data_IF_865735907128
#
_entry.id   IF_865735907128
#
_cell.length_a   1.000
_cell.length_b   1.000
_cell.length_c   1.000
_cell.angle_alpha   90.00
_cell.angle_beta   90.00
_cell.angle_gamma   90.00
#
_symmetry.space_group_name_H-M   'P 1'
#
loop_
_entity.id
_entity.type
_entity.pdbx_description
1 polymer ?
#
# COMPACT_ATOMS: atom_id res chain seq x y z
N UNK A 1 -5.95 -12.53 -16.22
CA UNK A 1 -5.40 -13.38 -15.11
C UNK A 1 -3.96 -13.64 -15.41
N UNK A 2 -3.16 -13.54 -14.64
CA UNK A 2 -1.82 -14.00 -14.24
C UNK A 2 -1.65 -15.14 -13.72
N UNK A 3 -0.87 -16.55 -14.40
CA UNK A 3 -0.65 -17.56 -13.89
C UNK A 3 1.05 -18.03 -13.51
N UNK A 4 1.08 -17.99 -12.59
CA UNK A 4 2.88 -18.10 -12.26
C UNK A 4 3.15 -19.33 -10.74
N UNK A 5 3.93 -20.01 -11.35
CA UNK A 5 4.09 -21.22 -10.23
C UNK A 5 2.69 -22.10 -10.43
N UNK A 6 2.22 -22.15 -11.47
CA UNK A 6 0.63 -23.12 -11.15
C UNK A 6 0.26 -22.62 -10.32
N UNK A 7 -0.29 -21.25 -10.27
CA UNK A 7 -1.32 -20.06 -9.40
C UNK A 7 -1.86 -19.26 -10.25
N UNK A 8 -3.00 -18.96 -10.25
CA UNK A 8 -3.79 -18.00 -10.80
C UNK A 8 -4.01 -16.75 -9.78
N UNK A 9 -3.27 -15.33 -10.40
CA UNK A 9 -3.39 -14.19 -9.73
C UNK A 9 -4.62 -13.30 -10.71
N UNK A 10 -5.33 -13.27 -9.50
CA UNK A 10 -6.26 -11.94 -10.21
C UNK A 10 -6.36 -10.51 -9.21
N UNK A 11 -6.82 -9.42 -9.84
CA UNK A 11 -7.50 -8.46 -9.24
C UNK A 11 -8.36 -8.86 -7.90
N UNK A 12 -8.98 -7.71 -7.14
CA UNK A 12 -10.10 -7.97 -6.18
C UNK A 12 -11.24 -7.68 -7.45
N UNK A 13 -12.07 -8.30 -7.23
CA UNK A 13 -13.44 -8.34 -7.81
C UNK A 13 -14.82 -7.26 -7.28
N UNK A 14 -14.73 -7.24 -6.08
CA UNK A 14 -16.08 -6.79 -5.35
C UNK A 14 -15.78 -7.02 -4.02
N UNK A 15 -16.95 -6.92 -3.45
CA UNK A 15 -17.62 -7.66 -1.91
C UNK A 15 -17.92 -9.04 -2.20
N UNK A 16 -18.08 -9.83 -3.09
CA UNK A 16 -18.00 -11.47 -3.12
C UNK A 16 -16.85 -11.75 -2.93
N UNK A 17 -15.89 -11.63 -2.91
CA UNK A 17 -14.06 -11.44 -2.43
C UNK A 17 -14.06 -11.14 -0.89
N UNK A 18 -14.80 -10.50 -0.33
CA UNK A 18 -14.47 -10.16 0.88
C UNK A 18 -14.60 -11.17 1.94
N UNK A 19 -15.51 -12.10 2.00
CA UNK A 19 -15.45 -13.15 3.04
C UNK A 19 -14.17 -14.25 2.75
N UNK A 20 -13.87 -14.51 1.69
CA UNK A 20 -12.56 -15.07 1.57
C UNK A 20 -11.25 -14.35 1.81
N UNK A 21 -11.27 -13.10 1.55
CA UNK A 21 -10.01 -12.75 2.32
C UNK A 21 -9.97 -12.53 3.77
N UNK A 22 -11.27 -12.31 4.31
CA UNK A 22 -11.29 -11.85 6.04
C UNK A 22 -10.85 -13.85 6.29
N UNK A 23 -11.29 -14.76 5.72
CA UNK A 23 -11.15 -16.02 6.52
C UNK A 23 -9.79 -16.01 6.40
N UNK A 24 -9.15 -15.56 5.18
CA UNK A 24 -7.57 -16.02 5.01
C UNK A 24 -6.67 -15.04 5.60
N UNK A 25 -7.19 -13.74 5.87
CA UNK A 25 -6.82 -13.23 6.92
C UNK A 25 -6.66 -13.57 8.28
N UNK A 26 -7.79 -14.08 9.10
CA UNK A 26 -8.18 -14.79 10.50
C UNK A 26 -7.33 -15.79 10.45
N UNK A 27 -7.03 -16.42 9.45
CA UNK A 27 -6.37 -17.74 9.64
C UNK A 27 -4.59 -17.58 9.41
N UNK A 28 -4.49 -16.64 8.84
CA UNK A 28 -2.90 -16.10 8.95
C UNK A 28 -1.98 -15.33 9.12
N UNK A 29 -2.67 -14.17 10.09
CA UNK A 29 -2.76 -13.29 10.47
C UNK A 29 -2.69 -12.91 12.57
N UNK A 30 -1.99 -12.72 12.95
CA UNK A 30 -2.20 -12.52 14.37
C UNK A 30 -2.69 -11.60 15.30
N UNK A 31 -3.58 -10.30 13.90
CA UNK A 31 -4.02 -9.12 14.43
C UNK A 31 -5.68 -9.29 13.83
N UNK A 32 -6.58 -9.47 14.61
CA UNK A 32 -8.15 -9.24 14.25
C UNK A 32 -8.34 -8.29 13.95
N UNK A 33 -8.66 -7.72 12.33
CA UNK A 33 -9.19 -6.41 11.93
C UNK A 33 -10.88 -6.69 12.41
N UNK A 34 -12.14 -5.50 11.96
CA UNK A 34 -12.79 -5.34 12.18
C UNK A 34 -13.37 -5.14 10.68
N UNK A 35 -14.34 -5.47 10.39
CA UNK A 35 -15.25 -5.71 8.80
C UNK A 35 -14.77 -4.42 8.01
N UNK A 36 -14.92 -3.13 8.96
CA UNK A 36 -14.44 -1.90 8.52
C UNK A 36 -12.97 -1.30 7.70
N UNK A 37 -12.31 -1.89 8.57
CA UNK A 37 -11.07 -2.33 7.91
C UNK A 37 -10.78 -2.53 6.69
N UNK A 38 -11.46 -3.96 6.27
CA UNK A 38 -11.37 -4.46 5.09
C UNK A 38 -11.91 -3.71 4.18
N UNK A 39 -13.08 -3.06 4.17
CA UNK A 39 -13.55 -2.37 3.25
C UNK A 39 -13.34 -0.94 3.17
N UNK A 40 -12.56 -0.31 4.26
CA UNK A 40 -11.99 1.03 3.94
C UNK A 40 -11.10 0.52 2.84
N UNK A 41 -10.03 -0.45 2.66
CA UNK A 41 -8.93 -0.27 1.82
C UNK A 41 -9.81 -1.14 0.88
N UNK A 42 -10.52 -1.76 0.25
CA UNK A 42 -10.97 -2.70 -0.32
C UNK A 42 -11.81 -1.59 -1.69
N UNK A 43 -12.28 -0.56 -0.45
CA UNK A 43 -13.40 0.41 -2.00
C UNK A 43 -12.87 1.47 -1.60
N UNK A 44 -11.63 1.62 -1.53
CA UNK A 44 -10.69 2.79 -1.67
C UNK A 44 -9.65 2.78 -2.66
N UNK A 45 -9.01 1.62 -2.72
CA UNK A 45 -7.66 1.22 -3.51
C UNK A 45 -8.17 -0.70 -4.16
N UNK A 46 -9.24 -0.68 -4.85
CA UNK A 46 -9.33 -2.39 -4.88
C UNK A 46 -8.71 -2.35 -6.29
N UNK A 47 -8.30 -1.44 -6.78
CA UNK A 47 -6.99 -1.91 -7.87
C UNK A 47 -5.14 -1.99 -7.15
N UNK A 48 -5.61 -2.34 -6.06
CA UNK A 48 -4.00 -2.20 -5.46
C UNK A 48 -4.38 -3.81 -4.59
N UNK A 49 -5.58 -4.26 -4.29
CA UNK A 49 -5.53 -5.47 -4.20
C UNK A 49 -5.96 -6.64 -4.82
N UNK A 50 -4.93 -7.78 -4.67
CA UNK A 50 -4.78 -9.06 -5.37
C UNK A 50 -5.17 -10.33 -5.04
N UNK A 51 -5.64 -11.25 -5.56
CA UNK A 51 -5.76 -12.60 -4.95
C UNK A 51 -5.32 -13.72 -5.87
N UNK A 52 -4.64 -14.66 -5.12
CA UNK A 52 -4.20 -16.09 -5.69
C UNK A 52 -5.32 -17.32 -5.47
N UNK A 53 -5.31 -17.80 -6.25
CA UNK A 53 -6.86 -18.84 -6.11
C UNK A 53 -5.49 -20.07 -7.22
N UNK A 54 -6.24 -21.45 -6.81
CA UNK A 54 -5.56 -22.55 -6.81
C UNK A 54 -6.08 -22.77 -8.11
N UNK A 55 -5.91 -23.57 -9.32
CA UNK A 55 -6.22 -23.53 -10.82
C UNK A 55 -7.06 -24.61 -10.55
N UNK A 56 -7.06 -25.53 -9.94
CA UNK A 56 -8.00 -27.46 -10.14
C UNK A 56 -9.45 -26.71 -9.30
N UNK A 57 -9.04 -25.97 -7.76
CA UNK A 57 -10.24 -26.10 -7.01
C UNK A 57 -10.55 -24.74 -7.15
N UNK A 58 -10.24 -24.00 -7.75
CA UNK A 58 -10.55 -22.48 -7.69
C UNK A 58 -10.41 -21.64 -6.25
N UNK A 59 -10.39 -22.71 -5.50
CA UNK A 59 -10.14 -21.89 -4.28
C UNK A 59 -8.97 -20.72 -3.80
N UNK A 60 -9.33 -19.65 -3.39
CA UNK A 60 -8.44 -18.47 -2.44
C UNK A 60 -7.39 -19.13 -1.85
N UNK A 61 -6.08 -19.28 -1.93
CA UNK A 61 -5.00 -19.49 -1.52
C UNK A 61 -4.13 -18.37 -1.22
N UNK A 62 -4.14 -17.10 -1.09
CA UNK A 62 -3.57 -15.96 -0.89
C UNK A 62 -4.34 -14.52 -1.56
N UNK A 63 -3.89 -13.52 -0.88
CA UNK A 63 -4.40 -12.18 -1.14
C UNK A 63 -3.10 -11.31 -0.39
N UNK A 64 -3.27 -9.90 -1.20
CA UNK A 64 -2.58 -9.30 -0.70
C UNK A 64 -3.68 -7.59 -0.87
N UNK A 65 -3.87 -7.04 0.49
CA UNK A 65 -4.17 -5.95 0.48
C UNK A 65 -3.05 -4.45 0.53
N UNK A 66 -3.31 -3.86 -0.50
CA UNK A 66 -2.79 -2.44 -0.07
C UNK A 66 -3.41 -1.10 -0.14
N UNK A 67 -2.92 -0.20 0.12
CA UNK A 67 -3.38 1.17 -0.42
C UNK A 67 -1.55 1.82 -0.98
N UNK A 68 -2.57 3.42 -1.68
CA UNK A 68 -1.45 4.71 -1.94
C UNK A 68 -2.24 6.07 -1.53
N UNK A 69 -1.20 6.83 -0.71
CA UNK A 69 -1.87 8.11 -0.33
C UNK A 69 -0.34 8.71 -0.48
N UNK A 70 -0.87 10.48 -0.53
CA UNK A 70 0.24 11.11 -0.51
C UNK A 70 0.72 11.58 0.93
N UNK A 71 1.86 11.28 1.14
CA UNK A 71 2.94 11.58 2.25
C UNK A 71 3.04 12.64 2.59
N UNK A 72 2.93 13.14 3.10
CA UNK A 72 2.81 15.13 3.43
C UNK A 72 3.21 16.00 2.73
N UNK A 73 2.75 15.33 1.13
CA UNK A 73 2.45 16.21 0.36
C UNK A 73 3.57 16.73 -0.66
N UNK A 74 4.60 15.60 0.08
CA UNK A 74 6.04 15.20 -0.92
C UNK A 74 6.12 14.31 -1.42
N UNK A 75 5.99 12.75 -1.18
CA UNK A 75 5.78 11.88 -2.07
C UNK A 75 4.72 10.90 -2.18
N UNK A 76 4.49 10.67 -2.92
CA UNK A 76 3.39 9.09 -3.24
C UNK A 76 3.89 8.16 -2.84
N UNK A 77 3.48 7.55 -1.70
CA UNK A 77 3.79 6.24 -0.81
C UNK A 77 2.99 5.18 -0.94
N UNK A 78 3.04 4.11 -1.56
CA UNK A 78 2.59 2.89 -1.51
C UNK A 78 2.42 2.36 -0.01
N UNK A 79 1.46 1.52 0.47
CA UNK A 79 1.33 0.78 1.71
C UNK A 79 0.79 -0.62 1.70
N UNK A 80 1.76 -1.86 1.95
CA UNK A 80 1.01 -3.35 1.98
C UNK A 80 0.39 -3.06 3.94
N UNK A 81 -0.84 -3.39 3.78
CA UNK A 81 -1.15 -3.34 4.98
C UNK A 81 -1.53 -5.16 4.97
N UNK A 82 -2.13 -6.03 4.39
CA UNK A 82 -1.98 -7.19 4.76
C UNK A 82 -1.56 -8.29 3.59
N UNK A 83 -0.89 -9.01 3.69
CA UNK A 83 -0.46 -10.42 2.83
C UNK A 83 -0.62 -11.18 3.40
N UNK A 84 -1.47 -11.75 3.30
CA UNK A 84 -2.02 -13.76 3.63
C UNK A 84 -1.57 -14.55 2.23
N UNK A 85 -0.95 -16.00 2.93
CA UNK A 85 -0.65 -17.02 2.12
C UNK A 85 -1.16 -18.48 2.62
N UNK A 86 -2.18 -19.06 2.24
CA UNK A 86 -2.73 -19.89 2.98
C UNK A 86 -1.79 -21.37 3.43
N UNK A 87 -1.29 -21.78 4.84
CA UNK A 87 -0.57 -22.43 5.41
C UNK A 87 0.04 -23.68 4.58
N UNK A 88 -0.92 -24.67 3.82
CA UNK A 88 -0.70 -25.29 2.67
C UNK A 88 -0.38 -25.09 1.45
N UNK A 89 -0.08 -23.85 1.32
CA UNK A 89 0.04 -22.94 -0.16
C UNK A 89 1.72 -22.66 0.38
N UNK A 90 2.06 -22.13 1.22
CA UNK A 90 3.31 -21.82 1.42
C UNK A 90 4.85 -22.08 1.06
N UNK A 91 5.60 -21.05 0.49
CA UNK A 91 6.79 -21.79 0.48
C UNK A 91 7.07 -21.93 -0.93
N UNK A 92 5.83 -21.79 -1.90
CA UNK A 92 5.34 -21.92 -3.00
C UNK A 92 6.04 -20.37 -4.01
N UNK A 93 6.24 -19.47 -3.54
CA UNK A 93 6.93 -18.24 -4.23
C UNK A 93 5.65 -17.33 -4.23
N UNK A 94 4.16 -17.58 -3.68
CA UNK A 94 3.29 -17.15 -4.34
C UNK A 94 3.07 -15.32 -3.27
N UNK A 95 3.79 -15.55 -1.82
CA UNK A 95 3.60 -14.19 -1.09
C UNK A 95 4.39 -13.02 -1.99
N UNK A 96 5.40 -13.83 -2.43
CA UNK A 96 6.71 -13.33 -3.06
C UNK A 96 5.81 -12.36 -4.56
N UNK A 97 5.13 -12.90 -5.09
CA UNK A 97 4.37 -12.87 -6.86
C UNK A 97 3.69 -11.62 -6.42
N UNK A 98 2.41 -12.07 -5.10
CA UNK A 98 1.82 -10.79 -4.99
C UNK A 98 2.47 -9.57 -4.44
N UNK A 99 3.55 -9.87 -3.96
CA UNK A 99 4.02 -8.57 -3.47
C UNK A 99 4.57 -7.59 -4.66
N UNK A 100 5.23 -8.29 -5.79
CA UNK A 100 5.38 -7.87 -7.19
C UNK A 100 4.58 -6.96 -8.12
N UNK A 101 3.55 -8.36 -8.28
CA UNK A 101 2.36 -7.45 -8.48
C UNK A 101 1.75 -6.30 -8.37
N UNK A 102 1.89 -6.17 -6.53
CA UNK A 102 1.00 -5.15 -5.91
C UNK A 102 2.27 -3.97 -6.19
N UNK A 103 3.44 -3.86 -6.15
CA UNK A 103 4.89 -3.09 -6.23
C UNK A 103 4.62 -2.46 -7.74
N UNK A 104 4.42 -3.27 -8.65
CA UNK A 104 4.30 -2.90 -9.81
C UNK A 104 3.13 -1.55 -10.02
N UNK A 105 1.95 -2.38 -9.45
CA UNK A 105 0.29 -1.34 -9.55
C UNK A 105 0.90 -0.07 -8.93
N UNK A 106 1.52 0.03 -7.86
CA UNK A 106 1.60 1.02 -6.62
C UNK A 106 2.86 2.05 -7.57
N UNK A 107 3.68 1.31 -8.56
CA UNK A 107 4.19 2.14 -9.25
C UNK A 107 3.58 2.94 -10.56
N UNK A 108 3.18 2.14 -11.10
CA UNK A 108 2.31 2.18 -12.29
C UNK A 108 1.30 3.78 -12.10
N UNK A 109 1.01 3.73 -10.60
CA UNK A 109 0.37 4.51 -10.13
C UNK A 109 1.01 6.13 -9.34
N UNK A 110 2.06 5.34 -9.32
CA UNK A 110 3.49 7.21 -9.14
C UNK A 110 3.81 6.88 -7.96
N UNK A 111 3.71 5.62 -7.57
CA UNK A 111 4.15 5.83 -5.73
C UNK A 111 5.72 5.72 -5.87
N UNK A 112 6.49 6.34 -4.91
CA UNK A 112 8.02 6.92 -4.95
C UNK A 112 8.39 5.64 -4.08
N UNK A 113 7.67 4.84 -2.91
CA UNK A 113 8.04 3.85 -2.29
C UNK A 113 7.15 3.16 -1.53
N UNK A 114 7.71 2.16 -1.35
CA UNK A 114 6.42 1.15 -0.41
C UNK A 114 7.11 1.12 0.59
N UNK A 115 5.84 1.20 1.70
CA UNK A 115 6.17 0.97 3.55
C UNK A 115 5.32 -0.36 3.90
N UNK A 116 5.78 -1.05 4.95
CA UNK A 116 4.90 -1.77 6.06
C UNK A 116 5.79 -2.06 7.03
N UNK A 117 4.46 -2.89 8.28
CA UNK A 117 4.97 -3.06 9.22
C UNK A 117 5.38 -4.83 9.57
N UNK A 118 5.95 -5.23 9.93
CA UNK A 118 6.33 -6.80 10.56
C UNK A 118 6.20 -6.83 11.49
N UNK A 119 6.27 -8.00 12.59
CA UNK A 119 6.71 -8.36 13.99
C UNK A 119 7.68 -8.31 13.85
N UNK A 120 8.94 -7.99 14.50
CA UNK A 120 10.39 -7.93 14.83
C UNK A 120 11.04 -9.76 14.93
N UNK A 121 10.17 -10.65 15.19
CA UNK A 121 10.64 -12.06 15.21
C UNK A 121 9.65 -13.15 14.12
N UNK A 122 9.28 -11.79 12.91
CA UNK A 122 8.43 -12.39 11.89
C UNK A 122 10.01 -13.12 10.72
N UNK A 123 10.60 -13.81 11.91
CA UNK A 123 11.88 -14.25 10.87
C UNK A 123 11.39 -14.46 9.04
N UNK A 124 10.66 -15.42 8.75
CA UNK A 124 9.73 -15.42 7.40
C UNK A 124 9.66 -14.45 6.68
N UNK A 125 8.94 -13.43 6.88
CA UNK A 125 8.55 -12.34 6.58
C UNK A 125 9.23 -11.09 6.22
N UNK A 126 11.04 -11.18 7.49
CA UNK A 126 11.49 -10.36 7.18
C UNK A 126 12.49 -10.78 6.18
N UNK A 127 12.80 -12.18 5.78
CA UNK A 127 13.54 -12.88 4.59
C UNK A 127 12.79 -12.04 3.32
N UNK A 128 11.40 -12.39 3.17
CA UNK A 128 10.44 -12.19 1.94
C UNK A 128 11.23 -10.82 1.51
N UNK A 129 10.90 -10.11 2.48
CA UNK A 129 10.46 -8.59 2.06
C UNK A 129 12.01 -8.16 1.67
N UNK A 130 13.45 -8.76 2.58
CA UNK A 130 15.00 -8.08 2.55
C UNK A 130 15.18 -8.85 0.88
N UNK A 131 14.62 -10.09 0.73
CA UNK A 131 14.79 -10.69 -0.79
C UNK A 131 13.97 -9.68 -2.23
N UNK A 132 13.00 -8.59 -1.46
CA UNK A 132 12.63 -7.87 -2.81
C UNK A 132 13.20 -6.44 -2.51
N UNK A 133 14.16 -6.17 -1.86
CA UNK A 133 14.71 -5.19 -1.78
C UNK A 133 14.22 -4.25 -0.64
N UNK A 134 13.61 -4.30 0.46
CA UNK A 134 12.90 -3.84 1.59
C UNK A 134 14.14 -3.77 2.57
N UNK A 135 14.43 -2.37 2.80
CA UNK A 135 15.20 -2.55 4.23
C UNK A 135 14.27 -2.04 5.43
N UNK A 136 15.14 -2.02 6.64
CA UNK A 136 14.64 -1.62 7.97
C UNK A 136 14.67 0.05 8.15
N UNK A 137 13.97 0.52 8.00
CA UNK A 137 13.40 1.90 8.13
C UNK A 137 13.88 2.35 9.66
N UNK A 138 12.77 1.46 10.75
CA UNK A 138 12.92 2.02 11.92
C UNK A 138 12.59 0.80 12.78
N UNK A 139 12.55 0.67 14.18
CA UNK A 139 11.76 -0.45 14.75
C UNK A 139 10.94 1.01 15.44
N UNK A 140 9.78 0.05 15.68
CA UNK A 140 8.13 0.60 16.86
C UNK A 140 7.95 -0.01 17.94
N UNK A 141 8.29 0.54 19.08
CA UNK A 141 8.36 -0.22 20.56
C UNK A 141 6.90 -0.43 20.96
N UNK A 142 6.31 -1.46 20.96
CA UNK A 142 5.04 -2.28 21.73
C UNK A 142 4.04 -1.84 20.57
N UNK A 143 4.35 -2.06 19.52
CA UNK A 143 3.44 -1.26 18.00
C UNK A 143 2.07 -2.40 17.55
N UNK A 144 2.56 -4.01 18.53
CA UNK A 144 1.13 -4.82 18.40
C UNK A 144 0.57 -4.53 19.38
N UNK A 145 -0.92 -5.16 19.33
CA UNK A 145 -1.46 -5.58 20.63
C UNK A 145 -1.63 -6.31 21.31
N UNK A 146 -0.50 -7.17 21.17
CA UNK A 146 0.13 -8.37 22.01
C UNK A 146 1.65 -7.49 22.49
N UNK A 147 2.14 -6.30 22.50
CA UNK A 147 2.69 -5.32 23.47
C UNK A 147 4.13 -6.22 22.64
N UNK A 148 4.38 -6.84 21.12
CA UNK A 148 5.64 -6.77 20.33
C UNK A 148 6.10 -6.02 19.51
N UNK A 149 7.59 -5.48 19.79
CA UNK A 149 7.73 -4.86 18.52
C UNK A 149 7.35 -5.03 17.43
N UNK A 150 7.27 -3.89 16.04
CA UNK A 150 7.14 -4.09 14.63
C UNK A 150 8.82 -3.56 14.56
N UNK A 151 9.06 -4.01 13.16
CA UNK A 151 10.07 -2.76 12.33
C UNK A 151 9.32 -2.54 10.94
N UNK A 152 9.30 -1.30 10.97
CA UNK A 152 8.78 -0.75 9.60
C UNK A 152 10.12 -0.75 8.96
N UNK A 153 9.50 -1.11 7.51
CA UNK A 153 10.51 -1.71 6.41
C UNK A 153 10.00 -0.76 5.38
N UNK A 154 10.53 -0.29 4.37
CA UNK A 154 10.83 0.47 3.46
C UNK A 154 11.33 -0.35 2.04
N UNK A 155 10.50 -0.18 0.68
CA UNK A 155 11.30 0.31 -0.20
C UNK A 155 11.42 1.13 -1.00
N UNK A 156 12.73 2.05 -1.75
CA UNK A 156 12.16 3.20 -2.44
C UNK A 156 12.47 2.91 -4.05
N UNK A 157 11.40 3.42 -4.91
CA UNK A 157 10.41 3.01 -6.10
C UNK A 157 11.48 4.12 -7.25
N UNK A 158 11.59 4.95 -6.82
CA UNK A 158 12.24 6.21 -7.73
C UNK A 158 13.79 5.68 -7.27
N UNK A 159 14.50 5.60 -8.90
CA UNK A 159 16.00 5.48 -8.64
C UNK A 159 15.89 7.25 -8.27
N UNK A 160 17.30 7.31 -7.30
CA UNK A 160 18.18 8.55 -6.66
C UNK A 160 18.90 8.24 -8.49
N UNK A 161 18.07 9.22 -9.26
CA UNK A 161 18.47 10.29 -10.35
C UNK A 161 17.43 10.56 -11.12
N UNK A 162 16.05 10.55 -11.34
CA UNK A 162 15.07 11.01 -11.84
C UNK A 162 14.06 11.96 -12.12
N UNK A 163 14.48 12.86 -11.13
CA UNK A 163 14.25 14.08 -10.54
C UNK A 163 15.27 15.07 -10.72
N UNK A 164 15.59 15.41 -11.90
CA UNK A 164 15.03 16.39 -12.12
C UNK A 164 15.46 16.74 -14.09
N UNK A 165 14.36 16.64 -14.40
CA UNK A 165 14.21 16.76 -16.42
C UNK A 165 13.06 17.35 -16.73
N UNK A 166 11.88 17.57 -15.91
CA UNK A 166 10.51 17.26 -16.33
C UNK A 166 10.22 18.74 -15.93
N UNK A 167 10.64 19.44 -15.44
CA UNK A 167 10.23 20.92 -14.88
C UNK A 167 10.73 22.12 -15.32
N UNK A 168 11.89 22.14 -15.95
CA UNK A 168 12.75 23.18 -16.43
C UNK A 168 12.50 23.92 -18.26
N UNK A 169 11.47 23.00 -18.95
CA UNK A 169 11.06 22.93 -20.18
C UNK A 169 9.70 23.14 -20.34
N UNK A 170 9.34 24.06 -19.55
CA UNK A 170 8.22 25.37 -20.42
C UNK A 170 9.31 26.44 -21.07
N UNK A 171 8.90 27.08 -22.11
CA UNK A 171 9.20 28.10 -22.48
C UNK A 171 8.90 29.66 -21.93
N UNK A 172 9.56 30.12 -21.37
CA UNK A 172 9.44 31.24 -20.57
C UNK A 172 8.52 32.32 -21.66
N UNK A 173 7.01 32.30 -21.28
CA UNK A 173 6.88 33.28 -22.12
C UNK A 173 7.24 34.66 -21.60
N UNK A 174 7.45 35.29 -23.25
CA UNK A 174 8.21 37.26 -22.79
C UNK A 174 7.02 38.12 -22.40
N UNK A 175 7.40 38.40 -21.29
CA UNK A 175 6.51 39.53 -20.71
C UNK A 175 6.53 40.40 -21.90
N UNK A 176 5.13 40.87 -22.51
CA UNK A 176 5.21 42.05 -23.14
C UNK A 176 4.93 43.94 -23.08
N UNK A 177 4.57 43.26 -21.49
CA UNK A 177 4.52 44.66 -20.70
C UNK A 177 3.72 45.81 -20.40
N UNK A 178 2.23 45.08 -20.62
CA UNK A 178 1.03 45.81 -21.10
C UNK A 178 0.29 45.23 -19.70
N UNK A 179 -0.46 46.36 -18.94
CA UNK A 179 -1.51 46.22 -17.77
C UNK A 179 -2.72 46.17 -18.39
N UNK A 180 -3.28 45.35 -17.83
CA UNK A 180 -4.77 45.57 -18.03
C UNK A 180 -5.53 45.16 -16.81
N UNK A 181 -6.20 46.07 -16.34
CA UNK A 181 -6.97 46.84 -14.92
C UNK A 181 -8.36 45.81 -15.49
N UNK A 182 -8.78 44.54 -14.38
CA UNK A 182 -10.32 44.90 -14.48
C UNK A 182 -9.86 43.58 -12.68
N UNK A 183 -10.60 44.73 -12.25
CA UNK A 183 -10.69 44.33 -10.55
C UNK A 183 -11.51 43.09 -10.25
N UNK A 184 -11.38 42.43 -8.82
CA UNK A 184 -12.12 41.93 -7.99
C UNK A 184 -11.44 41.55 -6.65
N UNK A 185 -11.62 42.29 -5.73
CA UNK A 185 -10.82 42.18 -4.43
C UNK A 185 -12.13 41.96 -3.26
N UNK A 186 -12.24 40.52 -2.50
CA UNK A 186 -12.58 40.31 -1.91
C UNK A 186 -12.23 38.25 -1.67
N UNK A 187 -12.33 38.12 -0.54
CA UNK A 187 -11.95 38.56 1.00
C UNK A 187 -11.32 36.94 1.31
N UNK A 188 -10.48 36.69 2.65
CA UNK A 188 -9.98 35.37 3.13
C UNK A 188 -10.74 34.44 3.47
N UNK A 189 -11.54 33.19 3.15
CA UNK A 189 -11.92 32.17 4.09
C UNK A 189 -10.81 31.25 4.99
N UNK A 190 -10.69 31.33 6.22
CA UNK A 190 -10.59 30.41 6.99
C UNK A 190 -9.76 29.27 6.91
N UNK A 191 -9.22 28.74 8.13
CA UNK A 191 -8.70 27.49 8.13
C UNK A 191 -8.97 26.23 8.06
N UNK A 192 -7.81 25.32 7.15
CA UNK A 192 -8.53 24.16 6.90
C UNK A 192 -8.37 23.35 8.26
N UNK A 193 -9.55 22.08 8.42
CA UNK A 193 -10.02 21.67 9.45
C UNK A 193 -8.37 20.61 9.67
N UNK A 194 -7.92 20.38 10.54
CA UNK A 194 -6.89 19.63 11.13
C UNK A 194 -7.18 18.33 10.98
N UNK A 195 -6.38 17.23 10.49
CA UNK A 195 -6.99 15.83 10.66
C UNK A 195 -6.57 15.67 12.40
N UNK A 196 -7.91 14.79 12.29
CA UNK A 196 -8.43 14.17 13.67
C UNK A 196 -7.37 13.41 14.39
N UNK A 197 -6.92 13.64 15.23
CA UNK A 197 -5.94 12.79 15.97
C UNK A 197 -6.77 11.66 16.11
N UNK A 198 -6.33 10.24 16.11
CA UNK A 198 -6.52 8.69 16.09
C UNK A 198 -6.75 8.81 17.42
N UNK A 199 -8.23 9.02 18.46
CA UNK A 199 -8.42 8.99 19.44
C UNK A 199 -8.44 7.51 19.80
N UNK A 200 -7.62 7.15 20.62
CA UNK A 200 -8.35 6.22 22.43
C UNK A 200 -10.13 6.54 21.92
N UNK A 201 -10.48 5.60 22.04
CA UNK A 201 -11.70 4.57 22.43
C UNK A 201 -11.88 3.26 22.96
N UNK A 202 -11.97 3.50 24.03
CA UNK A 202 -12.27 2.07 24.88
C UNK A 202 -13.80 1.86 24.93
N UNK A 203 -14.08 1.07 24.51
CA UNK A 203 -15.22 0.64 25.14
C UNK A 203 -14.82 -1.00 25.68
#
# INVERSE_FOLDING_TARGET
MDTFNGINYRPYAGETDLPAIMTLVQDGLSEPYVIYTYRYFLSSWPHLAFMAHDPVSGEPVGAIVCKQDSHRGIAERGYIAMLVVGSAWRKRGIARHLVEISIDAMTANGADEVALETEFDNTPALALYSALGFFREKRLFRFYMNGKDAFRLIKPLRRIGQAIVNAVDQPQESWDGEWRESGYVFAPLSPRPAPAPLGLLYI
#
